data_IF_286832305722
#
_entry.id   IF_286832305722
#
_cell.length_a   1.000
_cell.length_b   1.000
_cell.length_c   1.000
_cell.angle_alpha   90.00
_cell.angle_beta   90.00
_cell.angle_gamma   90.00
#
_symmetry.space_group_name_H-M   'P 1'
#
loop_
_entity.id
_entity.type
_entity.pdbx_description
1 polymer ?
#
# COMPACT_ATOMS: atom_id res chain seq x y z
N UNK A 1 4.45 12.45 10.16
CA UNK A 1 3.32 11.63 11.01
C UNK A 1 3.84 10.17 11.38
N UNK A 2 3.21 9.55 12.34
CA UNK A 2 3.33 8.37 13.16
C UNK A 2 2.47 7.44 11.91
N UNK A 3 2.68 6.31 11.20
CA UNK A 3 2.03 5.08 10.75
C UNK A 3 1.67 4.43 11.76
N UNK A 4 0.39 3.96 11.51
CA UNK A 4 0.13 2.33 11.99
C UNK A 4 -0.61 1.70 10.70
N UNK A 5 -0.71 0.68 10.50
CA UNK A 5 -0.43 -0.74 9.75
C UNK A 5 -2.02 -1.53 10.24
N UNK A 6 -2.84 -1.93 9.42
CA UNK A 6 -3.89 -2.81 9.97
C UNK A 6 -3.37 -3.86 9.69
N UNK A 7 -3.44 -5.31 10.34
CA UNK A 7 -3.17 -6.45 9.80
C UNK A 7 -3.46 -6.95 8.99
N UNK A 8 -4.66 -6.62 8.51
CA UNK A 8 -5.08 -7.24 7.01
C UNK A 8 -4.02 -7.15 6.02
N UNK A 9 -4.05 -4.90 6.01
CA UNK A 9 -3.03 -5.17 4.98
C UNK A 9 -1.79 -5.80 5.04
N UNK A 10 -0.91 -5.70 6.33
CA UNK A 10 0.07 -6.90 6.23
C UNK A 10 0.12 -8.05 5.91
N UNK A 11 -1.06 -8.41 5.99
CA UNK A 11 -1.29 -9.94 5.71
C UNK A 11 -1.63 -9.89 3.76
N UNK A 12 -2.28 -9.01 3.05
CA UNK A 12 -1.95 -9.01 2.00
C UNK A 12 -0.45 -8.85 0.81
N UNK A 13 -0.10 -8.17 2.06
CA UNK A 13 1.33 -7.88 1.47
C UNK A 13 2.13 -9.08 1.87
N UNK A 14 1.85 -9.63 2.59
CA UNK A 14 2.74 -11.00 3.28
C UNK A 14 2.17 -12.15 1.40
N UNK A 15 0.89 -11.93 1.20
CA UNK A 15 0.01 -13.19 -0.12
C UNK A 15 1.17 -12.67 -1.26
N UNK A 16 1.00 -11.06 -1.87
CA UNK A 16 1.70 -10.90 -2.98
C UNK A 16 3.17 -11.01 -2.30
N UNK A 17 3.81 -11.09 -1.74
CA UNK A 17 5.07 -11.35 -1.59
C UNK A 17 5.56 -12.61 -1.77
N UNK A 18 4.69 -13.23 -0.90
CA UNK A 18 4.67 -15.03 -1.36
C UNK A 18 4.43 -15.51 -2.61
N UNK A 19 3.62 -15.28 -3.10
CA UNK A 19 3.36 -15.50 -5.13
C UNK A 19 4.72 -14.51 -5.50
N UNK A 20 4.96 -13.34 -5.86
CA UNK A 20 6.64 -13.24 -6.04
C UNK A 20 7.77 -14.10 -6.23
N UNK A 21 7.54 -14.53 -4.46
CA UNK A 21 9.34 -15.81 -4.30
C UNK A 21 8.80 -17.08 -5.39
N UNK A 22 7.38 -17.18 -5.26
CA UNK A 22 6.79 -18.66 -6.22
C UNK A 22 7.36 -18.31 -7.50
N UNK A 23 6.99 -17.14 -7.86
CA UNK A 23 6.86 -17.37 -9.71
C UNK A 23 8.23 -16.78 -9.91
N UNK A 24 8.90 -15.78 -9.51
CA UNK A 24 10.51 -15.25 -9.63
C UNK A 24 11.48 -15.11 -8.91
N UNK A 25 11.37 -15.92 -7.72
CA UNK A 25 12.47 -16.16 -7.04
C UNK A 25 12.80 -15.38 -5.34
N UNK A 26 13.59 -15.63 -4.44
CA UNK A 26 13.43 -14.91 -2.77
C UNK A 26 13.97 -13.40 -2.98
N UNK A 27 14.83 -12.97 -3.98
CA UNK A 27 15.63 -11.32 -4.38
C UNK A 27 14.02 -10.93 -4.83
N UNK A 28 13.11 -11.22 -5.75
CA UNK A 28 11.96 -10.50 -6.12
C UNK A 28 11.08 -10.25 -4.79
N UNK A 29 10.86 -10.67 -4.15
CA UNK A 29 10.41 -10.80 -2.88
C UNK A 29 10.67 -9.87 -2.11
N UNK A 30 11.94 -9.76 -1.97
CA UNK A 30 12.68 -9.17 -1.20
C UNK A 30 12.46 -7.56 -1.46
N UNK A 31 13.05 -7.66 -3.03
CA UNK A 31 12.93 -5.95 -3.73
C UNK A 31 11.22 -5.41 -3.57
N UNK A 32 10.55 -6.17 -3.38
CA UNK A 32 9.19 -5.61 -2.79
C UNK A 32 9.11 -5.14 -1.53
N UNK A 33 9.27 -5.84 -0.28
CA UNK A 33 9.27 -5.87 1.19
C UNK A 33 10.40 -4.82 1.00
N UNK A 34 11.67 -4.54 0.76
CA UNK A 34 12.07 -3.40 1.51
C UNK A 34 11.95 -1.76 0.49
N UNK A 35 11.00 -2.27 -0.75
CA UNK A 35 10.24 -1.42 -1.49
C UNK A 35 9.23 -0.42 -0.81
N UNK A 36 8.43 -0.94 -0.31
CA UNK A 36 7.53 -1.19 0.90
C UNK A 36 7.87 -0.36 2.25
N UNK A 37 8.63 -0.67 2.57
CA UNK A 37 9.57 0.15 3.67
C UNK A 37 10.39 1.38 3.53
N UNK A 38 10.87 1.06 2.36
CA UNK A 38 11.07 3.01 2.21
C UNK A 38 10.02 4.02 1.45
N UNK A 39 8.71 3.45 0.57
CA UNK A 39 7.67 4.11 0.61
C UNK A 39 6.87 4.33 1.77
N UNK A 40 7.02 3.27 2.93
CA UNK A 40 6.47 3.55 4.26
C UNK A 40 7.00 4.87 4.89
N UNK A 41 8.66 4.58 4.77
CA UNK A 41 9.47 5.80 5.20
C UNK A 41 8.97 7.16 4.57
N UNK A 42 9.07 7.48 3.31
CA UNK A 42 9.33 8.53 2.91
C UNK A 42 7.06 9.11 2.93
N UNK A 43 6.40 8.04 3.23
CA UNK A 43 4.98 8.29 3.18
C UNK A 43 4.80 9.52 4.77
N UNK A 44 5.81 8.69 5.55
CA UNK A 44 5.43 9.25 7.07
C UNK A 44 6.12 10.99 6.80
N UNK A 45 6.42 11.16 6.06
CA UNK A 45 7.08 12.96 5.95
C UNK A 45 6.83 13.51 5.06
N UNK A 46 5.94 12.59 3.69
CA UNK A 46 4.71 13.31 2.79
C UNK A 46 3.96 12.35 2.69
N UNK A 47 2.92 12.92 3.82
CA UNK A 47 1.55 12.15 3.96
C UNK A 47 0.45 12.66 2.53
N UNK A 48 0.53 13.14 1.77
CA UNK A 48 -0.04 13.62 0.56
C UNK A 48 0.64 13.26 -0.80
N UNK A 49 1.48 13.10 -0.72
CA UNK A 49 2.35 12.46 -2.03
C UNK A 49 1.40 11.67 -3.25
N UNK A 50 0.60 10.64 -2.68
CA UNK A 50 -0.29 9.94 -3.41
C UNK A 50 -1.83 10.87 -4.07
N UNK A 51 -2.27 10.54 -5.08
CA UNK A 51 -3.49 10.70 -5.30
C UNK A 51 -4.36 10.06 -4.23
N UNK A 52 -5.92 10.92 -4.36
CA UNK A 52 -7.04 10.06 -3.93
C UNK A 52 -7.48 9.14 -4.55
N UNK A 53 -7.82 8.31 -4.20
CA UNK A 53 -7.85 7.04 -4.54
C UNK A 53 -9.58 6.83 -5.64
N UNK A 54 -9.28 6.74 -6.99
CA UNK A 54 -11.19 6.98 -7.44
C UNK A 54 -11.80 6.13 -6.75
N UNK A 55 -11.53 4.76 -6.71
CA UNK A 55 -12.18 3.97 -6.87
C UNK A 55 -13.04 3.47 -5.06
N UNK A 56 -12.93 4.66 -4.16
CA UNK A 56 -12.90 4.40 -3.07
C UNK A 56 -13.26 6.14 -2.42
N UNK A 57 -13.93 6.62 -3.60
CA UNK A 57 -13.87 8.32 -3.65
C UNK A 57 -15.03 8.10 -2.92
N UNK A 58 -15.94 7.30 -2.65
CA UNK A 58 -17.19 7.51 -1.98
C UNK A 58 -17.82 6.52 -0.89
N UNK A 59 -16.39 6.48 0.04
CA UNK A 59 -16.66 5.69 1.20
C UNK A 59 -16.23 7.08 2.30
N UNK A 60 -16.06 6.31 3.40
CA UNK A 60 -16.63 7.37 4.71
C UNK A 60 -15.37 7.84 4.85
N UNK A 61 -13.74 7.73 4.87
CA UNK A 61 -12.59 8.73 4.48
C UNK A 61 -12.02 8.95 2.99
N UNK A 62 -11.23 9.80 3.03
CA UNK A 62 -10.52 9.80 2.23
C UNK A 62 -9.36 8.82 1.91
N UNK A 63 -9.30 8.06 1.12
CA UNK A 63 -8.34 6.77 0.47
C UNK A 63 -7.50 7.93 -0.64
N UNK A 64 -6.18 7.49 -0.21
CA UNK A 64 -5.17 7.49 -1.09
C UNK A 64 -4.27 6.32 -1.85
N UNK A 65 -3.63 6.20 -2.77
CA UNK A 65 -3.22 4.90 -3.23
C UNK A 65 -1.99 5.55 -3.74
N UNK A 66 -0.85 4.61 -3.25
CA UNK A 66 -0.08 4.80 -3.36
C UNK A 66 0.80 3.42 -4.17
N UNK A 67 1.15 3.82 -5.46
CA UNK A 67 1.53 2.82 -6.24
C UNK A 67 3.08 2.43 -5.40
N UNK A 68 3.64 1.21 -5.69
CA UNK A 68 4.62 0.89 -4.88
C UNK A 68 5.70 0.33 -5.39
N UNK A 69 5.05 -0.75 -6.44
CA UNK A 69 5.52 -1.64 -7.32
C UNK A 69 4.49 -1.95 -8.63
N UNK A 70 5.29 -2.88 -9.35
CA UNK A 70 4.46 -3.20 -10.62
C UNK A 70 3.04 -3.83 -10.07
N UNK A 71 3.31 -4.71 -8.88
CA UNK A 71 2.10 -5.62 -8.56
C UNK A 71 1.53 -4.93 -7.12
N UNK A 72 1.87 -3.89 -6.67
CA UNK A 72 1.15 -3.72 -5.20
C UNK A 72 0.94 -1.78 -5.01
N UNK A 73 -0.13 -1.62 -4.61
CA UNK A 73 -0.24 -0.41 -4.27
C UNK A 73 -0.56 -0.16 -2.76
N UNK A 74 -0.24 0.44 -2.36
CA UNK A 74 -0.61 0.86 -0.66
C UNK A 74 -1.65 2.04 -0.57
N UNK A 75 -2.83 1.25 0.34
CA UNK A 75 -4.18 2.21 0.17
C UNK A 75 -4.04 2.82 1.95
N UNK A 76 -4.26 3.88 1.73
CA UNK A 76 -3.95 4.64 3.12
C UNK A 76 -4.75 5.72 3.20
N UNK A 77 -5.30 6.39 4.98
CA UNK A 77 -5.84 7.64 4.87
C UNK A 77 -5.23 8.26 5.65
N UNK A 78 -5.06 9.79 5.88
CA UNK A 78 -4.69 10.41 6.79
C UNK A 78 -5.93 10.77 8.08
N UNK A 79 -5.04 11.26 9.14
CA UNK A 79 -5.85 11.79 10.51
C UNK A 79 -4.70 12.60 10.87
N UNK A 80 -5.50 13.51 10.49
CA UNK A 80 -4.93 14.99 10.67
C UNK A 80 -4.54 15.48 12.35
N UNK A 81 -5.50 15.30 12.40
CA UNK A 81 -6.34 15.59 14.18
C UNK A 81 -5.31 14.91 15.04
N UNK A 82 -5.10 13.07 15.26
CA UNK A 82 -4.55 12.52 15.25
C UNK A 82 -2.97 12.44 15.04
N UNK A 83 -2.25 13.07 13.49
CA UNK A 83 -0.86 12.96 13.33
C UNK A 83 -0.75 11.58 12.63
N UNK A 84 -1.80 10.82 12.28
CA UNK A 84 -1.39 9.69 12.20
C UNK A 84 -1.73 9.61 10.76
N UNK A 85 -1.29 8.22 9.51
CA UNK A 85 -1.17 7.66 8.41
C UNK A 85 -1.93 6.24 8.90
N UNK A 86 -2.78 5.74 8.61
CA UNK A 86 -3.45 4.95 8.77
C UNK A 86 -2.94 3.99 7.06
N UNK A 87 -2.51 2.97 7.11
CA UNK A 87 -2.36 1.98 5.93
C UNK A 87 -3.61 0.73 6.65
N UNK A 88 -4.38 0.94 5.65
CA UNK A 88 -5.89 0.40 5.62
C UNK A 88 -5.38 -1.04 4.92
N UNK A 89 -4.64 -1.08 3.76
CA UNK A 89 -4.81 -2.27 3.20
C UNK A 89 -3.79 -2.17 1.95
N UNK A 90 -3.07 -2.93 1.24
CA UNK A 90 -2.16 -3.40 0.38
C UNK A 90 -2.56 -4.58 -0.63
N UNK A 91 -2.77 -3.47 -2.14
CA UNK A 91 -3.87 -4.01 -2.99
C UNK A 91 -2.70 -4.74 -3.61
N UNK A 92 -3.16 -5.63 -4.62
CA UNK A 92 -2.61 -6.61 -5.78
C UNK A 92 -3.28 -5.85 -6.95
N UNK A 93 -2.64 -5.31 -7.55
CA UNK A 93 -2.45 -4.25 -8.70
C UNK A 93 -2.93 -4.63 -9.86
N UNK A 94 -2.68 -6.77 -9.92
CA UNK A 94 -3.23 -7.39 -11.10
C UNK A 94 -4.42 -8.04 -11.16
N UNK A 95 -5.19 -7.13 -9.85
CA UNK A 95 -6.70 -7.74 -9.72
C UNK A 95 -7.37 -6.31 -10.04
N UNK A 96 -6.97 -5.51 -10.73
CA UNK A 96 -7.73 -4.13 -10.87
C UNK A 96 -8.70 -4.55 -12.13
N UNK A 97 -9.83 -3.60 -11.50
CA UNK A 97 -10.63 -4.31 -12.66
C UNK A 97 -11.24 -3.60 -14.18
N UNK A 98 -9.80 -2.59 -14.46
CA UNK A 98 -9.51 -1.99 -15.87
C UNK A 98 -8.35 -2.73 -16.41
N UNK A 99 -7.88 -3.91 -15.64
CA UNK A 99 -7.01 -4.41 -16.47
C UNK A 99 -7.79 -6.08 -16.89
N UNK A 100 -8.83 -6.28 -16.71
CA UNK A 100 -9.40 -7.37 -16.88
C UNK A 100 -10.72 -6.92 -17.98
#
# INVERSE_FOLDING_TARGET
>A
MKIKTYPEATQELRKIAAFCKQQWGIEIAHRLIETYQRNKKRLSSNPYMAPIEPLLANREYVYRGLVIHKYCKVIYRIDETAGIIYIVDVWDTRREPHKI
#
